data_IF_719301545059
#
_entry.id   IF_719301545059
#
_cell.length_a   1.000
_cell.length_b   1.000
_cell.length_c   1.000
_cell.angle_alpha   90.00
_cell.angle_beta   90.00
_cell.angle_gamma   90.00
#
_symmetry.space_group_name_H-M   'P 1'
#
loop_
_entity.id
_entity.type
_entity.pdbx_description
1 polymer ?
#
# COMPACT_ATOMS: atom_id res chain seq x y z
N UNK A 1 24.17 13.53 -9.77
CA UNK A 1 24.24 15.10 -9.47
C UNK A 1 22.70 14.56 -8.97
N UNK A 2 23.22 15.34 -7.20
CA UNK A 2 21.55 14.99 -6.96
C UNK A 2 20.97 16.91 -6.14
N UNK A 3 19.63 16.96 -6.47
CA UNK A 3 19.16 18.21 -6.33
C UNK A 3 19.26 18.41 -4.50
N UNK A 4 19.03 19.38 -3.74
CA UNK A 4 18.80 20.18 -2.60
C UNK A 4 17.58 20.07 -2.04
N UNK A 5 17.52 19.87 -0.61
CA UNK A 5 16.19 19.84 0.17
C UNK A 5 14.84 20.66 -0.78
N UNK A 6 15.44 21.94 -1.68
CA UNK A 6 14.43 22.73 -1.88
C UNK A 6 14.65 22.56 -3.26
N UNK A 7 14.74 21.49 -4.13
CA UNK A 7 14.80 20.64 -5.47
C UNK A 7 15.82 21.42 -6.35
N UNK A 8 16.60 22.29 -5.93
CA UNK A 8 17.38 22.90 -7.00
C UNK A 8 19.07 22.09 -7.16
N UNK A 9 19.45 22.48 -7.94
CA UNK A 9 20.99 21.47 -8.52
C UNK A 9 21.42 23.21 -9.72
N UNK A 10 23.23 22.85 -9.52
CA UNK A 10 23.63 23.45 -10.31
C UNK A 10 25.13 23.09 -11.03
N UNK A 11 25.34 22.48 -12.33
CA UNK A 11 26.50 21.78 -13.02
C UNK A 11 26.90 22.92 -13.73
N UNK A 12 28.28 23.34 -13.33
CA UNK A 12 29.24 23.69 -14.83
C UNK A 12 29.39 22.35 -15.91
N UNK A 13 29.08 23.09 -16.79
CA UNK A 13 29.53 22.20 -18.13
C UNK A 13 30.26 22.81 -19.41
N UNK A 14 30.94 22.35 -20.26
CA UNK A 14 31.28 23.13 -20.88
C UNK A 14 30.45 23.26 -22.58
N UNK A 15 30.48 24.58 -23.23
CA UNK A 15 29.58 24.59 -24.18
C UNK A 15 29.05 23.39 -25.11
N UNK A 16 27.78 23.26 -25.63
CA UNK A 16 27.31 22.16 -26.61
C UNK A 16 25.68 21.90 -25.95
N UNK A 17 25.49 21.09 -26.47
CA UNK A 17 24.32 20.33 -26.81
C UNK A 17 24.20 19.35 -25.82
N UNK A 18 22.66 19.40 -24.75
CA UNK A 18 22.58 18.50 -23.59
C UNK A 18 20.98 17.50 -23.76
N UNK A 19 21.23 16.60 -23.46
CA UNK A 19 19.73 15.80 -22.59
C UNK A 19 19.99 15.76 -21.33
N UNK A 20 18.92 15.89 -20.52
CA UNK A 20 18.81 15.24 -19.56
C UNK A 20 17.42 15.48 -18.45
N UNK A 21 18.04 13.83 -17.52
CA UNK A 21 17.37 13.38 -17.09
C UNK A 21 16.97 13.62 -16.02
N UNK A 22 15.72 13.74 -15.07
CA UNK A 22 15.60 13.92 -13.73
C UNK A 22 14.60 13.19 -13.25
N UNK A 23 15.38 11.72 -12.39
CA UNK A 23 14.40 11.26 -11.65
C UNK A 23 14.50 11.11 -9.97
N UNK A 24 13.53 10.86 -9.12
CA UNK A 24 12.68 10.66 -7.81
C UNK A 24 12.65 9.54 -7.68
N UNK A 25 12.63 8.95 -6.30
CA UNK A 25 11.95 7.34 -5.84
C UNK A 25 10.21 8.22 -6.08
N UNK A 26 9.38 7.17 -6.17
CA UNK A 26 8.43 7.34 -5.97
C UNK A 26 7.25 8.12 -7.42
N UNK A 27 8.07 8.93 -8.27
CA UNK A 27 7.92 9.64 -9.27
C UNK A 27 8.28 8.90 -10.81
N UNK A 28 7.86 9.59 -11.89
CA UNK A 28 8.57 9.21 -13.12
C UNK A 28 9.07 10.27 -13.70
N UNK A 29 10.01 9.76 -14.41
CA UNK A 29 11.70 10.20 -14.45
C UNK A 29 10.98 11.10 -15.71
N UNK A 30 11.51 12.43 -16.34
CA UNK A 30 11.27 13.26 -17.34
C UNK A 30 12.49 13.87 -17.51
N UNK A 31 12.69 13.28 -19.28
CA UNK A 31 13.57 13.90 -19.77
C UNK A 31 13.40 15.20 -20.49
N UNK A 32 14.35 15.98 -21.04
CA UNK A 32 14.43 16.94 -21.83
C UNK A 32 15.81 17.12 -22.93
N UNK A 33 15.76 17.25 -24.10
CA UNK A 33 16.27 17.29 -24.78
C UNK A 33 16.80 18.79 -25.40
N UNK A 34 18.05 19.07 -26.18
CA UNK A 34 17.85 20.22 -26.94
C UNK A 34 18.45 21.39 -26.05
N UNK A 35 19.01 21.07 -25.01
CA UNK A 35 19.41 21.96 -23.70
C UNK A 35 20.63 22.56 -24.81
N UNK A 36 20.45 23.79 -24.69
CA UNK A 36 22.15 24.52 -25.63
C UNK A 36 23.02 25.22 -24.30
N UNK A 37 24.01 24.89 -23.78
CA UNK A 37 24.59 25.66 -23.25
C UNK A 37 25.67 26.52 -24.11
N UNK A 38 25.83 28.17 -23.94
CA UNK A 38 26.91 28.90 -24.44
C UNK A 38 27.57 28.87 -23.22
N UNK A 39 28.74 29.52 -23.91
CA UNK A 39 30.22 30.21 -22.85
C UNK A 39 29.66 31.08 -22.12
N UNK A 40 30.05 31.10 -20.70
CA UNK A 40 29.58 32.18 -19.99
C UNK A 40 28.26 32.24 -19.51
N UNK A 41 27.03 31.65 -20.26
CA UNK A 41 25.92 31.44 -19.54
C UNK A 41 25.24 30.86 -18.86
N UNK A 42 24.27 31.18 -18.17
CA UNK A 42 23.88 29.91 -17.17
C UNK A 42 22.44 29.59 -17.71
N UNK A 43 22.45 28.15 -18.35
CA UNK A 43 20.60 28.21 -18.98
C UNK A 43 20.01 27.26 -17.92
N UNK A 44 18.76 27.46 -17.17
CA UNK A 44 18.31 27.39 -16.10
C UNK A 44 17.00 26.27 -16.84
N UNK A 45 16.88 25.18 -16.32
CA UNK A 45 16.32 24.15 -16.63
C UNK A 45 15.24 23.48 -15.78
N UNK A 46 13.85 24.06 -15.73
CA UNK A 46 12.98 23.18 -14.56
C UNK A 46 12.55 21.67 -14.92
N UNK A 47 12.65 20.98 -14.16
CA UNK A 47 11.47 19.78 -14.16
C UNK A 47 10.41 19.58 -12.84
N UNK A 48 9.33 19.30 -13.74
CA UNK A 48 7.80 18.91 -13.35
C UNK A 48 7.71 17.24 -12.88
N UNK A 49 8.16 16.33 -12.24
CA UNK A 49 7.67 15.14 -12.24
C UNK A 49 6.69 14.54 -11.28
N UNK A 50 6.10 13.48 -12.42
CA UNK A 50 4.91 13.42 -11.79
C UNK A 50 4.59 11.93 -10.82
N UNK A 51 4.14 12.06 -9.72
CA UNK A 51 3.88 11.39 -9.20
C UNK A 51 3.49 9.45 -8.81
N UNK A 52 4.02 8.64 -9.24
CA UNK A 52 3.46 7.12 -9.10
C UNK A 52 2.45 7.12 -8.75
N UNK A 53 1.36 6.35 -9.56
CA UNK A 53 0.30 6.19 -8.94
C UNK A 53 0.49 4.76 -7.88
N UNK A 54 0.00 5.06 -6.62
CA UNK A 54 0.13 4.61 -5.52
C UNK A 54 -1.22 3.57 -5.51
N UNK A 55 -1.61 2.31 -4.99
CA UNK A 55 -2.25 1.61 -4.53
C UNK A 55 -3.34 2.24 -3.48
N UNK A 56 -4.38 2.23 -3.22
CA UNK A 56 -5.18 2.95 -2.14
C UNK A 56 -4.27 2.62 -1.19
N UNK A 57 -4.29 3.60 0.04
CA UNK A 57 -3.64 3.18 0.86
C UNK A 57 -5.28 2.17 2.20
N UNK A 58 -4.82 1.05 2.49
CA UNK A 58 -6.28 0.36 3.04
C UNK A 58 -6.41 -1.11 2.86
N UNK A 59 -7.18 -1.50 3.51
CA UNK A 59 -7.56 -3.04 3.06
C UNK A 59 -8.33 -2.90 1.93
N UNK A 60 -8.51 -3.94 1.13
CA UNK A 60 -9.47 -4.16 0.32
C UNK A 60 -10.69 -4.89 0.66
N UNK A 61 -11.80 -4.26 0.20
CA UNK A 61 -13.22 -4.68 0.36
C UNK A 61 -13.20 -6.12 0.79
N UNK A 62 -13.04 -6.94 -0.13
CA UNK A 62 -13.15 -8.28 0.17
C UNK A 62 -12.36 -8.72 1.67
N UNK A 63 -10.96 -8.23 1.83
CA UNK A 63 -10.27 -8.63 3.19
C UNK A 63 -11.49 -8.66 4.23
N UNK A 64 -11.74 -6.90 4.16
CA UNK A 64 -12.99 -6.85 5.61
C UNK A 64 -14.32 -7.63 5.33
N UNK A 65 -14.76 -7.84 4.34
CA UNK A 65 -16.21 -9.15 4.23
C UNK A 65 -15.60 -10.19 4.50
N UNK A 66 -14.24 -10.71 4.00
CA UNK A 66 -14.33 -12.18 4.68
C UNK A 66 -13.48 -12.39 6.43
N UNK A 67 -12.95 -11.72 6.95
CA UNK A 67 -12.50 -11.09 7.88
C UNK A 67 -13.77 -11.07 8.76
N UNK A 68 -14.54 -10.09 8.76
CA UNK A 68 -16.39 -9.81 9.53
C UNK A 68 -17.17 -11.78 9.05
N UNK A 69 -17.48 -12.39 8.10
CA UNK A 69 -17.98 -13.34 7.81
C UNK A 69 -17.11 -14.89 8.49
N UNK A 70 -15.46 -15.03 8.64
CA UNK A 70 -14.99 -15.58 9.48
C UNK A 70 -15.12 -15.44 10.74
N UNK A 71 -15.22 -14.35 11.21
CA UNK A 71 -15.49 -13.73 12.74
C UNK A 71 -16.84 -14.19 13.00
N UNK A 72 -18.07 -14.18 12.14
CA UNK A 72 -19.43 -14.51 12.66
C UNK A 72 -19.37 -15.84 12.29
N UNK A 73 -19.22 -16.87 11.37
CA UNK A 73 -18.82 -18.19 11.34
C UNK A 73 -18.11 -19.08 12.49
N UNK A 74 -16.90 -18.04 13.25
CA UNK A 74 -16.30 -18.94 14.14
C UNK A 74 -17.51 -18.47 15.54
N UNK A 75 -18.00 -17.25 15.74
CA UNK A 75 -18.98 -17.38 16.67
C UNK A 75 -20.03 -17.96 16.91
N UNK A 76 -20.63 -18.42 15.74
CA UNK A 76 -22.15 -19.38 15.35
C UNK A 76 -21.37 -20.80 15.87
N UNK A 77 -20.01 -21.10 15.39
CA UNK A 77 -20.03 -22.43 15.53
C UNK A 77 -19.66 -22.73 16.97
N UNK A 78 -18.79 -21.77 17.77
CA UNK A 78 -18.80 -21.44 19.06
C UNK A 78 -20.13 -21.69 20.04
N UNK A 79 -21.19 -21.16 19.72
CA UNK A 79 -22.53 -20.88 20.08
C UNK A 79 -23.29 -22.46 20.14
N UNK A 80 -22.91 -23.11 18.60
CA UNK A 80 -23.52 -24.24 18.11
C UNK A 80 -22.64 -25.14 18.88
N UNK A 81 -21.61 -25.38 19.48
CA UNK A 81 -20.86 -26.53 19.83
C UNK A 81 -20.89 -26.06 21.32
N UNK A 82 -21.68 -24.89 21.55
CA UNK A 82 -21.89 -24.98 23.72
C UNK A 82 -23.09 -25.14 23.98
N UNK A 83 -23.96 -25.32 22.86
CA UNK A 83 -25.37 -25.90 22.77
C UNK A 83 -25.39 -26.99 22.78
N UNK A 84 -24.72 -27.63 21.75
CA UNK A 84 -24.51 -29.35 21.82
C UNK A 84 -24.00 -29.87 22.87
N UNK A 85 -23.08 -29.01 23.50
CA UNK A 85 -22.26 -29.74 24.83
C UNK A 85 -23.29 -29.59 25.97
N UNK A 86 -24.53 -28.86 25.71
CA UNK A 86 -25.16 -28.75 27.07
C UNK A 86 -26.32 -29.83 26.83
N UNK A 87 -26.86 -30.02 25.44
CA UNK A 87 -28.20 -31.00 25.55
C UNK A 87 -27.13 -32.34 25.85
N UNK A 88 -25.91 -32.87 25.24
CA UNK A 88 -25.59 -34.23 26.08
C UNK A 88 -25.67 -34.26 27.86
N UNK A 89 -25.67 -32.87 28.15
CA UNK A 89 -25.61 -33.50 29.88
C UNK A 89 -26.94 -33.88 30.21
N UNK A 90 -27.66 -32.94 29.47
CA UNK A 90 -29.32 -33.17 29.38
C UNK A 90 -30.03 -34.63 29.49
N UNK A 91 -29.43 -35.09 28.52
CA UNK A 91 -29.71 -36.56 27.95
C UNK A 91 -29.33 -37.54 29.19
N UNK A 92 -27.65 -37.37 29.28
CA UNK A 92 -27.18 -38.38 30.19
C UNK A 92 -27.67 -38.17 32.09
N UNK A 93 -28.24 -37.33 32.39
CA UNK A 93 -28.97 -37.44 33.57
C UNK A 93 -30.46 -38.04 33.34
N UNK A 94 -31.08 -37.81 32.29
CA UNK A 94 -31.99 -38.27 32.05
C UNK A 94 -32.71 -39.75 32.27
N UNK A 95 -31.33 -39.83 31.81
CA UNK A 95 -31.20 -41.53 31.40
C UNK A 95 -30.99 -42.49 33.33
N UNK A 96 -30.55 -41.64 34.06
CA UNK A 96 -30.07 -42.13 35.47
C UNK A 96 -31.33 -42.50 36.64
N UNK A 97 -32.60 -41.92 36.05
CA UNK A 97 -33.51 -42.32 36.73
C UNK A 97 -34.30 -43.15 36.71
N UNK A 98 -33.89 -44.57 36.88
CA UNK A 98 -34.80 -45.89 36.74
C UNK A 98 -35.02 -46.63 37.79
N UNK A 99 -35.75 -46.22 38.54
CA UNK A 99 -35.52 -46.97 40.05
C UNK A 99 -37.07 -48.04 39.59
N UNK A 100 -36.94 -49.33 40.00
CA UNK A 100 -37.80 -50.63 39.66
C UNK A 100 -39.47 -50.50 40.35
#
# INVERSE_FOLDING_TARGET
MSANSQGSYNKSLTPGQYSVNASATGYLSSNKTGIVVVDGQTKTVDFSLNPLAQPPAGLSPLVIAGTALGILAVLVAVAVFLRMRRRKKEEEEGKIEIPR
#
